data_IF_592268096283
#
_entry.id   IF_592268096283
#
_cell.length_a   1.000
_cell.length_b   1.000
_cell.length_c   1.000
_cell.angle_alpha   90.00
_cell.angle_beta   90.00
_cell.angle_gamma   90.00
#
_symmetry.space_group_name_H-M   'P 1'
#
loop_
_entity.id
_entity.type
_entity.pdbx_description
1 polymer ?
#
# COMPACT_ATOMS: atom_id res chain seq x y z
N UNK A 1 -12.21 -17.01 -89.51
CA UNK A 1 -10.60 -17.34 -89.18
C UNK A 1 -9.81 -17.62 -87.84
N UNK A 2 -9.84 -18.51 -87.51
CA UNK A 2 -9.99 -19.53 -86.91
C UNK A 2 -8.72 -19.53 -86.31
N UNK A 3 -7.93 -19.37 -85.37
CA UNK A 3 -6.78 -19.47 -84.88
C UNK A 3 -6.60 -19.94 -83.30
N UNK A 4 -6.79 -21.34 -83.38
CA UNK A 4 -6.45 -22.47 -81.96
C UNK A 4 -4.92 -22.69 -81.82
N UNK A 5 -4.78 -21.99 -80.64
CA UNK A 5 -3.45 -22.42 -80.12
C UNK A 5 -3.25 -23.34 -79.08
N UNK A 6 -3.15 -24.36 -78.95
CA UNK A 6 -2.74 -25.36 -78.14
C UNK A 6 -1.50 -25.12 -76.80
N UNK A 7 -2.30 -25.25 -75.63
CA UNK A 7 -1.02 -25.09 -74.17
C UNK A 7 -0.79 -26.38 -74.29
N UNK A 8 0.34 -26.88 -73.92
CA UNK A 8 0.66 -28.14 -73.37
C UNK A 8 1.48 -27.77 -72.22
N UNK A 9 0.58 -28.61 -71.10
CA UNK A 9 0.49 -28.79 -69.95
C UNK A 9 1.98 -29.92 -69.49
N UNK A 10 2.89 -28.99 -69.12
CA UNK A 10 4.23 -30.09 -68.67
C UNK A 10 3.80 -30.88 -67.37
N UNK A 11 3.44 -31.55 -66.42
CA UNK A 11 3.82 -32.15 -65.57
C UNK A 11 5.12 -32.38 -64.78
N UNK A 12 5.60 -31.13 -63.51
CA UNK A 12 6.66 -31.85 -63.39
C UNK A 12 6.04 -32.35 -61.80
N UNK A 13 6.75 -33.64 -61.60
CA UNK A 13 6.55 -34.45 -60.75
C UNK A 13 7.95 -34.70 -59.75
N UNK A 14 7.84 -33.21 -58.52
CA UNK A 14 8.37 -33.41 -57.58
C UNK A 14 8.30 -34.55 -56.38
N UNK A 15 9.58 -35.35 -56.39
CA UNK A 15 9.35 -36.16 -55.45
C UNK A 15 10.37 -35.48 -53.61
N UNK A 16 9.06 -35.07 -53.26
CA UNK A 16 9.03 -35.01 -52.12
C UNK A 16 10.07 -35.95 -50.72
N UNK A 17 11.09 -35.92 -50.67
CA UNK A 17 11.66 -36.84 -49.66
C UNK A 17 11.23 -35.96 -48.36
N UNK A 18 10.79 -37.23 -47.37
CA UNK A 18 10.45 -36.57 -46.32
C UNK A 18 12.02 -36.99 -45.56
N UNK A 19 12.86 -36.01 -44.63
CA UNK A 19 13.36 -35.49 -43.86
C UNK A 19 12.89 -35.05 -42.62
N UNK A 20 12.95 -36.36 -41.56
CA UNK A 20 12.49 -36.33 -40.25
C UNK A 20 13.53 -35.46 -39.54
N UNK A 21 13.61 -34.11 -39.26
CA UNK A 21 14.26 -33.58 -38.65
C UNK A 21 13.92 -33.50 -36.99
N UNK A 22 14.25 -34.82 -36.16
CA UNK A 22 14.37 -34.31 -35.03
C UNK A 22 14.78 -33.06 -34.49
N UNK A 23 13.58 -32.50 -33.83
CA UNK A 23 13.34 -31.38 -33.38
C UNK A 23 14.19 -31.69 -32.02
N UNK A 24 15.74 -31.24 -31.90
CA UNK A 24 15.88 -31.53 -29.97
C UNK A 24 15.03 -30.21 -29.03
N UNK A 25 14.76 -31.08 -28.48
CA UNK A 25 14.12 -30.23 -27.14
C UNK A 25 15.33 -29.85 -25.87
N UNK A 26 15.50 -28.68 -26.71
CA UNK A 26 16.52 -27.67 -25.87
C UNK A 26 15.61 -28.10 -23.84
N UNK A 27 15.78 -28.94 -23.75
CA UNK A 27 15.57 -28.69 -21.78
C UNK A 27 15.96 -27.06 -21.45
N UNK A 28 14.89 -26.00 -21.25
CA UNK A 28 15.23 -24.70 -20.40
C UNK A 28 16.41 -25.51 -18.95
N UNK A 29 17.66 -24.86 -18.94
CA UNK A 29 17.66 -25.20 -17.72
C UNK A 29 17.20 -24.79 -16.13
N UNK A 30 16.67 -25.55 -15.37
CA UNK A 30 15.63 -25.88 -14.19
C UNK A 30 16.88 -24.82 -13.47
N UNK A 31 16.34 -23.34 -13.14
CA UNK A 31 16.33 -22.31 -12.31
C UNK A 31 16.87 -23.27 -11.14
N UNK A 32 17.88 -23.50 -10.82
CA UNK A 32 17.94 -23.84 -9.19
C UNK A 32 17.06 -22.89 -8.50
N UNK A 33 16.22 -23.15 -7.43
CA UNK A 33 15.63 -22.22 -6.29
C UNK A 33 16.87 -22.52 -5.39
N UNK A 34 17.39 -20.84 -5.70
CA UNK A 34 18.76 -20.24 -4.36
C UNK A 34 17.74 -20.69 -3.37
N UNK A 35 18.37 -21.73 -2.67
CA UNK A 35 17.90 -21.90 -1.09
C UNK A 35 17.77 -20.39 -0.68
N UNK A 36 16.05 -20.04 0.36
CA UNK A 36 16.23 -18.67 0.80
C UNK A 36 17.49 -18.74 1.84
N UNK A 37 18.11 -16.91 1.64
CA UNK A 37 18.94 -16.84 2.29
C UNK A 37 18.53 -16.65 3.52
N UNK A 38 19.40 -17.19 4.55
CA UNK A 38 19.10 -17.52 6.27
C UNK A 38 17.96 -16.27 6.40
N UNK A 39 17.00 -16.44 7.22
CA UNK A 39 16.21 -15.76 7.46
C UNK A 39 16.88 -14.63 8.52
N UNK A 40 16.56 -13.57 7.49
CA UNK A 40 17.48 -12.45 9.12
C UNK A 40 16.54 -12.48 10.15
N UNK A 41 16.83 -12.53 11.25
CA UNK A 41 16.18 -12.46 12.37
C UNK A 41 15.51 -11.51 12.84
N UNK A 42 13.99 -10.82 12.44
CA UNK A 42 13.67 -9.71 12.60
C UNK A 42 13.39 -9.39 14.20
N UNK A 43 14.49 -8.08 14.26
CA UNK A 43 14.19 -7.26 15.61
C UNK A 43 12.41 -6.89 16.15
N UNK A 44 12.15 -7.29 17.18
CA UNK A 44 11.16 -6.92 18.03
C UNK A 44 11.26 -5.43 18.38
N UNK A 45 10.37 -4.19 17.99
CA UNK A 45 10.65 -3.38 18.68
C UNK A 45 9.42 -3.07 19.77
N UNK A 46 10.00 -2.85 21.32
CA UNK A 46 9.05 -2.57 22.06
C UNK A 46 8.13 -1.24 22.26
N UNK A 47 7.15 -0.77 22.37
CA UNK A 47 6.34 0.30 22.54
C UNK A 47 5.74 0.28 23.94
N UNK A 48 4.99 1.29 24.57
CA UNK A 48 4.25 1.57 25.40
C UNK A 48 2.94 1.08 25.19
N UNK A 49 2.30 1.34 24.11
CA UNK A 49 1.27 0.78 23.47
C UNK A 49 1.86 0.69 21.51
N UNK A 50 1.11 -0.67 21.33
CA UNK A 50 1.46 -1.03 19.73
C UNK A 50 2.57 -2.17 19.83
N UNK A 51 3.13 -2.46 18.68
CA UNK A 51 4.58 -3.20 18.94
C UNK A 51 5.12 -2.93 17.07
N UNK A 52 5.96 -3.22 16.98
CA UNK A 52 7.14 -3.57 15.90
C UNK A 52 7.89 -4.15 16.14
N UNK A 53 9.04 -4.29 14.87
CA UNK A 53 9.65 -5.02 13.84
C UNK A 53 10.82 -4.38 13.33
N UNK A 54 11.91 -4.74 13.25
CA UNK A 54 13.25 -4.00 12.83
C UNK A 54 13.79 -5.23 11.81
N UNK A 55 13.74 -4.60 10.70
CA UNK A 55 14.74 -5.37 9.70
C UNK A 55 16.29 -4.45 9.20
N UNK A 56 16.75 -4.74 8.26
CA UNK A 56 18.14 -4.16 7.94
C UNK A 56 17.42 -2.72 7.54
N UNK A 57 16.64 -2.85 6.47
CA UNK A 57 16.16 -1.54 5.82
C UNK A 57 14.61 -0.87 6.12
N UNK A 58 13.98 -1.30 7.09
CA UNK A 58 13.16 -1.36 7.07
C UNK A 58 12.51 -1.29 9.05
N UNK A 59 11.90 -0.69 9.39
CA UNK A 59 11.02 -1.22 10.65
C UNK A 59 9.29 -0.62 10.38
N UNK A 60 8.65 -1.70 10.68
CA UNK A 60 7.50 -1.80 10.30
C UNK A 60 6.39 -2.30 12.31
N UNK A 61 5.49 -1.25 12.22
CA UNK A 61 4.44 -0.96 13.48
C UNK A 61 3.45 -0.98 13.30
N UNK A 62 2.64 -1.48 14.15
CA UNK A 62 1.12 -2.19 14.53
C UNK A 62 0.32 -0.99 15.83
N UNK A 63 -0.74 -0.45 15.63
CA UNK A 63 -1.24 0.01 17.06
C UNK A 63 -1.85 -1.21 17.68
N UNK A 64 -1.92 -0.88 19.04
CA UNK A 64 -2.34 -1.93 19.41
C UNK A 64 -4.07 -1.12 20.86
N UNK A 65 -5.01 -0.80 20.27
CA UNK A 65 -6.25 -0.39 20.75
C UNK A 65 -6.60 -1.15 21.88
N UNK A 66 -6.03 -2.26 21.73
CA UNK A 66 -6.94 -3.35 23.45
C UNK A 66 -5.42 -3.21 24.20
N UNK A 67 -4.60 -2.75 23.99
CA UNK A 67 -3.86 -2.25 25.12
C UNK A 67 -4.28 -1.63 26.08
N UNK A 68 -4.39 -1.74 27.67
CA UNK A 68 -5.23 -0.61 28.48
C UNK A 68 -4.13 0.64 28.60
N UNK A 69 -3.03 0.41 28.02
CA UNK A 69 -2.40 1.99 28.02
C UNK A 69 -2.58 2.54 27.04
N UNK A 70 -3.36 2.62 26.09
CA UNK A 70 -3.53 3.01 24.99
C UNK A 70 -4.54 4.13 25.45
N UNK A 71 -4.98 3.89 26.03
CA UNK A 71 -6.29 5.32 27.11
C UNK A 71 -5.26 6.50 27.60
N UNK A 72 -3.76 6.23 27.65
CA UNK A 72 -3.63 7.47 28.53
C UNK A 72 -2.52 7.98 27.13
N UNK A 73 -3.17 7.83 25.67
CA UNK A 73 -2.39 8.37 24.46
C UNK A 73 -0.99 8.27 24.63
N UNK A 74 -0.26 7.74 25.34
CA UNK A 74 1.54 7.95 25.28
C UNK A 74 1.91 7.03 25.04
N UNK A 75 3.13 6.49 24.12
CA UNK A 75 3.86 5.36 23.82
C UNK A 75 3.63 4.26 22.88
N UNK A 76 3.15 5.27 21.73
CA UNK A 76 2.31 4.36 20.66
C UNK A 76 3.18 4.20 19.88
N UNK A 77 3.24 4.13 18.30
CA UNK A 77 3.87 4.42 17.01
C UNK A 77 3.98 5.46 16.46
N UNK A 78 3.55 6.53 17.41
CA UNK A 78 3.78 8.23 16.87
C UNK A 78 5.49 8.49 17.59
N UNK A 79 5.32 7.72 18.33
CA UNK A 79 7.03 8.16 19.19
C UNK A 79 7.97 7.67 18.07
N UNK A 80 7.97 6.57 17.72
CA UNK A 80 9.09 6.68 16.35
C UNK A 80 9.13 7.44 15.40
N UNK A 81 8.10 8.17 14.87
CA UNK A 81 7.79 8.99 14.04
C UNK A 81 8.32 10.21 14.47
N UNK A 82 7.72 10.84 15.41
CA UNK A 82 8.37 12.01 16.33
C UNK A 82 9.83 12.01 16.69
N UNK A 83 10.50 10.94 16.88
CA UNK A 83 12.58 10.60 17.38
C UNK A 83 12.85 10.93 15.76
N UNK A 84 12.40 10.36 14.47
CA UNK A 84 12.36 10.12 13.28
C UNK A 84 12.47 11.98 12.82
N UNK A 85 11.68 12.43 12.64
CA UNK A 85 11.43 13.86 12.78
C UNK A 85 12.64 14.96 13.26
N UNK A 86 12.68 14.24 14.98
CA UNK A 86 13.82 14.88 15.81
C UNK A 86 14.88 14.54 15.26
N UNK A 87 15.44 13.85 14.78
CA UNK A 87 16.34 13.21 14.18
C UNK A 87 17.00 14.22 12.75
N UNK A 88 15.58 14.94 11.81
CA UNK A 88 15.98 15.12 10.55
C UNK A 88 17.02 16.35 10.54
N UNK A 89 17.79 16.46 9.49
CA UNK A 89 19.04 17.97 9.42
C UNK A 89 18.67 18.32 8.27
N UNK A 90 17.68 17.75 6.96
CA UNK A 90 17.66 18.66 5.78
C UNK A 90 16.13 18.92 5.55
N UNK A 91 15.46 18.33 5.69
CA UNK A 91 13.95 18.23 5.47
C UNK A 91 12.91 17.23 6.03
N UNK A 92 11.69 17.93 6.01
CA UNK A 92 10.87 16.91 6.39
C UNK A 92 9.75 17.29 5.75
N UNK A 93 9.64 16.40 4.36
CA UNK A 93 7.93 16.79 3.62
C UNK A 93 6.88 16.05 4.03
N UNK A 94 5.56 15.86 4.34
CA UNK A 94 4.51 15.44 4.82
C UNK A 94 3.80 15.54 3.72
N UNK A 95 2.92 14.45 3.84
CA UNK A 95 1.27 14.13 2.86
C UNK A 95 0.39 13.86 4.13
N UNK A 96 -0.26 14.44 4.68
CA UNK A 96 -1.41 13.92 5.74
C UNK A 96 -2.88 14.50 5.48
N UNK A 97 -3.53 13.38 5.65
CA UNK A 97 -5.02 13.43 5.39
C UNK A 97 -5.69 14.71 6.78
N UNK A 98 -5.38 14.13 7.94
CA UNK A 98 -5.65 14.80 9.63
C UNK A 98 -4.77 14.56 10.48
N UNK A 99 -4.08 15.52 11.12
CA UNK A 99 -2.99 15.92 11.88
C UNK A 99 -3.83 16.74 12.96
N UNK A 100 -4.01 15.71 14.31
CA UNK A 100 -3.68 16.22 16.01
C UNK A 100 -3.25 15.65 16.95
N UNK A 101 -2.47 14.84 16.89
CA UNK A 101 -1.14 14.23 17.28
C UNK A 101 0.23 15.54 18.10
N UNK A 102 -0.08 15.41 19.16
CA UNK A 102 0.72 16.57 19.75
C UNK A 102 2.06 16.09 19.69
N UNK A 103 2.36 14.78 19.81
CA UNK A 103 4.17 14.37 19.47
C UNK A 103 4.14 14.90 18.26
N UNK A 104 3.60 14.87 17.08
CA UNK A 104 3.89 14.66 15.71
C UNK A 104 4.12 16.35 15.40
N UNK A 105 3.26 16.90 16.08
CA UNK A 105 2.83 18.71 15.67
C UNK A 105 4.36 19.15 16.34
N UNK A 106 4.51 18.77 17.73
CA UNK A 106 5.53 19.49 18.58
C UNK A 106 6.85 18.67 17.93
N UNK A 107 7.34 17.36 17.07
CA UNK A 107 8.48 17.30 16.29
C UNK A 107 8.43 18.46 15.38
N UNK A 108 7.63 18.24 14.32
CA UNK A 108 7.47 19.33 13.35
C UNK A 108 7.89 20.68 13.74
N UNK A 109 7.32 21.61 14.35
CA UNK A 109 7.85 22.73 15.32
C UNK A 109 9.41 22.69 15.69
N UNK A 110 9.93 21.47 16.43
CA UNK A 110 11.09 21.83 17.11
C UNK A 110 12.42 21.16 15.51
N UNK A 111 11.63 20.46 14.51
CA UNK A 111 12.57 20.55 13.58
C UNK A 111 12.81 22.08 12.64
N UNK A 112 11.40 22.33 12.37
CA UNK A 112 11.37 23.88 12.11
C UNK A 112 12.35 24.85 12.53
N UNK A 113 12.11 24.86 14.07
CA UNK A 113 12.92 25.92 15.17
C UNK A 113 14.57 25.42 14.85
N UNK A 114 14.93 24.56 14.18
CA UNK A 114 16.02 24.18 14.03
C UNK A 114 17.02 24.22 12.63
N UNK A 115 15.89 24.99 12.12
CA UNK A 115 16.07 24.60 10.64
C UNK A 115 16.05 24.31 9.62
N UNK A 116 15.86 22.90 9.98
CA UNK A 116 15.20 22.15 8.93
C UNK A 116 13.75 22.90 8.06
N UNK A 117 13.73 22.21 6.73
CA UNK A 117 12.82 22.53 6.09
C UNK A 117 11.70 21.67 5.96
N UNK A 118 10.72 22.12 6.74
CA UNK A 118 9.32 20.88 6.88
C UNK A 118 8.46 21.86 6.07
N UNK A 119 7.96 21.39 5.23
CA UNK A 119 6.80 21.52 4.29
C UNK A 119 5.54 20.32 4.46
N UNK A 120 4.30 21.15 4.05
CA UNK A 120 2.84 19.81 4.45
C UNK A 120 1.64 20.13 3.01
N UNK A 121 1.66 18.86 2.83
CA UNK A 121 0.45 19.13 1.79
C UNK A 121 -0.64 18.17 2.96
N UNK A 122 -2.00 18.79 2.99
CA UNK A 122 -3.49 18.30 4.10
C UNK A 122 -4.27 18.59 3.03
N UNK A 123 -5.58 17.67 3.35
CA UNK A 123 -6.48 17.61 3.15
C UNK A 123 -7.05 18.87 3.65
N UNK A 124 -8.09 19.60 2.62
CA UNK A 124 -8.54 21.15 2.74
C UNK A 124 -9.46 21.05 3.66
N UNK A 125 -10.38 20.16 4.28
CA UNK A 125 -11.76 19.97 5.02
C UNK A 125 -10.55 19.92 6.35
N UNK A 126 -9.70 19.79 7.09
CA UNK A 126 -8.35 19.56 8.00
C UNK A 126 -7.87 20.63 8.45
N UNK A 127 -7.49 21.60 7.33
CA UNK A 127 -6.99 23.03 7.65
C UNK A 127 -7.01 23.53 8.55
N UNK A 128 -8.15 23.76 9.11
CA UNK A 128 -8.97 24.68 9.82
C UNK A 128 -8.96 24.51 11.43
N UNK A 129 -7.89 23.30 11.52
CA UNK A 129 -8.29 22.36 12.92
C UNK A 129 -6.79 22.92 13.54
N UNK A 130 -7.26 23.20 15.10
CA UNK A 130 -5.49 24.04 15.68
C UNK A 130 -4.85 23.68 15.60
N UNK A 131 -4.35 22.61 14.57
CA UNK A 131 -2.45 21.81 14.88
C UNK A 131 -2.43 22.16 13.62
N UNK A 132 -2.89 22.16 12.72
CA UNK A 132 -2.23 22.83 10.82
C UNK A 132 -2.17 24.39 11.75
N UNK A 133 -3.20 25.06 11.95
CA UNK A 133 -3.18 26.58 12.29
C UNK A 133 -1.99 26.75 13.13
N UNK A 134 -1.65 25.81 14.42
CA UNK A 134 -0.19 25.81 15.01
C UNK A 134 0.96 25.93 14.37
N UNK A 135 1.17 25.14 13.22
CA UNK A 135 2.38 24.93 12.29
C UNK A 135 2.16 25.84 11.63
N UNK A 136 1.10 26.00 10.71
CA UNK A 136 1.19 27.72 9.85
C UNK A 136 1.15 28.75 10.53
N UNK A 137 1.02 29.20 12.08
CA UNK A 137 1.57 30.18 12.89
C UNK A 137 2.63 30.45 12.96
N UNK A 138 3.34 29.15 12.98
CA UNK A 138 5.01 29.16 13.47
C UNK A 138 5.92 29.29 11.93
N UNK A 139 4.79 29.33 10.32
CA UNK A 139 5.63 29.92 9.59
C UNK A 139 5.84 28.40 8.83
N UNK A 140 5.66 27.03 9.05
CA UNK A 140 5.53 25.87 8.36
C UNK A 140 4.66 26.00 7.39
N UNK A 141 4.65 26.16 5.56
CA UNK A 141 3.78 26.26 4.95
C UNK A 141 3.07 25.04 4.68
N UNK A 142 1.74 24.60 4.43
CA UNK A 142 1.09 24.28 4.28
C UNK A 142 0.12 24.41 2.85
N UNK A 143 -0.06 23.02 2.08
CA UNK A 143 -0.96 23.51 1.19
C UNK A 143 -2.10 22.36 1.57
N UNK A 144 -3.37 22.90 1.36
CA UNK A 144 -4.47 22.19 0.85
C UNK A 144 -4.63 21.93 -0.40
N UNK A 145 -5.42 20.25 -1.04
CA UNK A 145 -5.47 20.07 -2.28
C UNK A 145 -6.90 21.32 -2.66
N UNK A 146 -7.90 21.56 -2.02
CA UNK A 146 -9.47 22.41 -2.43
C UNK A 146 -9.65 21.79 -3.42
N UNK A 147 -10.53 20.43 -3.22
CA UNK A 147 -11.61 19.71 -3.88
C UNK A 147 -12.03 18.73 -3.33
N UNK A 148 -12.80 18.10 -4.51
CA UNK A 148 -14.16 16.97 -3.95
C UNK A 148 -13.28 15.91 -3.48
N UNK A 149 -12.45 15.45 -4.46
CA UNK A 149 -11.47 14.19 -4.14
C UNK A 149 -10.91 14.22 -2.54
N UNK A 150 -10.12 13.30 -1.98
CA UNK A 150 -9.85 13.79 -1.01
C UNK A 150 -8.05 13.71 -1.15
N UNK A 151 -7.22 14.39 -0.69
CA UNK A 151 -5.71 14.46 -0.45
C UNK A 151 -5.81 13.15 1.08
N UNK A 152 -5.86 12.25 0.52
CA UNK A 152 -5.80 10.79 1.41
C UNK A 152 -4.74 10.20 2.06
N UNK A 153 -3.61 10.70 1.20
CA UNK A 153 -2.10 10.52 1.59
C UNK A 153 -1.77 9.88 2.91
N UNK A 154 -0.69 9.45 3.25
CA UNK A 154 0.01 9.13 4.70
C UNK A 154 1.22 9.07 4.72
N UNK A 155 1.89 9.72 4.65
CA UNK A 155 3.57 9.47 4.36
C UNK A 155 4.00 10.88 4.77
N UNK A 156 5.59 10.40 5.62
CA UNK A 156 6.28 11.34 5.62
C UNK A 156 7.95 11.29 4.78
N UNK A 157 8.10 12.26 4.25
CA UNK A 157 9.89 11.91 3.56
C UNK A 157 10.97 12.69 4.63
N UNK A 158 11.76 11.90 4.73
CA UNK A 158 12.54 12.65 5.93
C UNK A 158 14.10 12.86 5.34
N UNK A 159 14.49 13.98 5.10
CA UNK A 159 16.03 13.79 4.40
C UNK A 159 16.19 13.55 2.84
N UNK A 160 15.46 13.56 2.33
CA UNK A 160 14.96 12.47 0.72
C UNK A 160 15.96 11.14 1.22
N UNK A 161 15.99 10.71 2.18
CA UNK A 161 16.52 9.41 2.28
C UNK A 161 15.86 8.13 2.80
N UNK A 162 14.90 8.53 3.66
CA UNK A 162 13.67 7.59 4.28
C UNK A 162 12.05 7.67 3.69
N UNK A 163 11.28 7.24 4.01
CA UNK A 163 9.63 7.09 3.60
C UNK A 163 9.10 6.10 4.86
N UNK A 164 8.26 6.90 5.83
CA UNK A 164 7.13 6.28 6.64
C UNK A 164 5.99 6.45 5.62
N UNK A 165 5.01 5.72 6.01
CA UNK A 165 3.97 5.33 4.93
C UNK A 165 2.88 4.31 6.04
N UNK A 166 2.24 4.56 5.30
CA UNK A 166 0.87 2.75 6.00
C UNK A 166 -0.64 3.75 6.14
N UNK A 167 -1.25 3.26 7.12
CA UNK A 167 -2.66 3.29 7.14
C UNK A 167 -3.56 4.99 8.08
N UNK A 168 -2.25 5.11 9.32
CA UNK A 168 -2.61 6.10 10.33
C UNK A 168 -2.49 7.38 9.72
N UNK A 169 -3.67 7.89 10.10
CA UNK A 169 -3.47 8.92 10.32
C UNK A 169 -3.08 9.76 11.53
N UNK A 170 -2.42 11.17 11.65
CA UNK A 170 -1.86 11.35 12.51
C UNK A 170 -2.61 12.44 13.38
N UNK A 171 -3.69 11.36 14.00
CA UNK A 171 -5.05 11.93 15.16
C UNK A 171 -4.15 10.80 16.56
N UNK A 172 -5.22 11.41 17.81
CA UNK A 172 -5.08 10.39 18.62
C UNK A 172 -5.84 9.24 18.68
N UNK A 173 -6.85 9.07 17.72
CA UNK A 173 -7.27 7.77 17.29
C UNK A 173 -6.55 6.81 16.62
N UNK A 174 -6.19 7.57 15.53
CA UNK A 174 -5.51 6.75 14.46
C UNK A 174 -4.31 6.19 15.33
N UNK A 175 -3.39 6.81 16.34
CA UNK A 175 -2.33 6.00 17.10
C UNK A 175 -2.57 5.14 18.19
N UNK A 176 -3.83 5.17 18.79
CA UNK A 176 -3.93 4.48 20.15
C UNK A 176 -5.79 3.97 20.32
N UNK A 177 -6.69 4.05 19.60
CA UNK A 177 -7.84 3.95 19.53
C UNK A 177 -7.99 2.93 18.17
N UNK A 178 -7.46 3.29 16.72
CA UNK A 178 -8.05 2.69 15.40
C UNK A 178 -6.80 1.44 15.26
N UNK A 179 -6.90 0.46 14.76
CA UNK A 179 -6.21 -0.87 14.25
C UNK A 179 -5.46 -0.22 12.89
N UNK A 180 -4.06 0.15 13.24
CA UNK A 180 -3.31 0.72 12.01
C UNK A 180 -1.71 0.37 12.02
N UNK A 181 -1.54 0.29 10.66
CA UNK A 181 0.02 0.09 10.43
C UNK A 181 0.77 1.25 9.96
N UNK A 182 2.06 1.39 10.40
CA UNK A 182 3.41 2.09 9.41
C UNK A 182 4.53 1.77 9.46
N UNK A 183 4.71 1.84 8.32
CA UNK A 183 6.57 1.43 8.23
C UNK A 183 7.32 2.36 7.63
N UNK A 184 8.78 2.35 8.56
CA UNK A 184 9.51 3.01 7.61
C UNK A 184 10.72 2.48 7.41
N UNK A 185 10.86 3.06 5.74
CA UNK A 185 11.91 2.46 4.58
C UNK A 185 12.90 3.62 4.30
N UNK A 186 13.94 2.98 4.58
CA UNK A 186 15.22 3.13 4.44
C UNK A 186 15.82 3.43 3.22
N UNK A 187 15.62 4.29 1.93
CA UNK A 187 16.08 3.73 0.60
C UNK A 187 15.88 5.21 0.04
N UNK A 188 16.87 5.94 -1.02
CA UNK A 188 16.77 6.66 -1.52
C UNK A 188 15.80 6.58 -2.84
N UNK A 189 16.01 5.60 -3.43
CA UNK A 189 15.06 5.88 -4.40
C UNK A 189 13.56 5.78 -4.22
N UNK A 190 13.30 5.19 -2.67
CA UNK A 190 11.40 5.48 -2.42
C UNK A 190 11.61 6.48 -1.63
N UNK A 191 12.57 7.31 -1.03
CA UNK A 191 12.13 8.39 -1.28
C UNK A 191 12.26 9.68 -2.59
N UNK A 192 12.54 9.30 -3.25
CA UNK A 192 12.77 9.98 -4.82
C UNK A 192 11.14 9.77 -5.21
N UNK A 193 10.25 8.80 -5.26
CA UNK A 193 8.52 7.99 -5.42
C UNK A 193 8.31 9.29 -4.66
N UNK A 194 8.35 9.29 -2.83
CA UNK A 194 7.17 10.03 -2.31
C UNK A 194 7.99 11.64 -2.49
N UNK A 195 9.03 11.81 -2.91
CA UNK A 195 9.66 13.14 -3.02
C UNK A 195 8.55 14.08 -3.96
N UNK A 196 8.49 12.78 -5.06
CA UNK A 196 8.08 13.40 -6.60
C UNK A 196 6.97 13.70 -6.39
N UNK A 197 5.79 12.89 -6.03
CA UNK A 197 4.38 13.08 -5.79
C UNK A 197 4.22 14.12 -4.35
N UNK A 198 4.75 13.95 -3.60
CA UNK A 198 4.75 15.18 -2.56
C UNK A 198 5.23 16.50 -3.88
N UNK A 199 6.23 16.69 -4.13
CA UNK A 199 6.19 17.87 -5.08
C UNK A 199 5.41 18.16 -6.20
N UNK A 200 4.55 17.04 -6.77
CA UNK A 200 3.24 17.43 -7.72
C UNK A 200 2.55 17.93 -6.97
N UNK A 201 2.24 17.50 -6.19
CA UNK A 201 1.39 18.87 -5.05
C UNK A 201 1.68 19.74 -4.55
N UNK A 202 2.37 19.78 -3.70
CA UNK A 202 3.09 21.10 -3.22
C UNK A 202 3.25 21.97 -3.79
N UNK A 203 4.81 22.00 -5.19
CA UNK A 203 5.08 22.87 -5.86
C UNK A 203 4.08 23.14 -7.15
N UNK A 204 3.72 22.12 -8.25
CA UNK A 204 2.94 22.23 -9.44
C UNK A 204 1.64 22.45 -9.16
N UNK A 205 0.60 22.20 -7.68
CA UNK A 205 -0.57 22.34 -7.44
C UNK A 205 -1.35 21.85 -7.95
N UNK A 206 -1.03 19.91 -8.07
CA UNK A 206 -1.75 18.98 -8.97
C UNK A 206 -2.27 18.04 -7.87
N UNK A 207 -3.21 17.40 -8.18
CA UNK A 207 -4.39 16.72 -7.23
C UNK A 207 -5.16 15.85 -8.06
N UNK A 208 -5.78 14.85 -7.77
CA UNK A 208 -6.64 13.86 -8.52
C UNK A 208 -6.32 13.50 -9.94
N UNK A 209 -7.25 12.82 -10.41
CA UNK A 209 -7.18 12.72 -11.60
C UNK A 209 -6.97 13.86 -12.86
N UNK A 210 -6.11 13.43 -13.95
CA UNK A 210 -5.48 14.01 -15.68
C UNK A 210 -4.08 15.00 -14.88
N UNK A 211 -3.49 14.18 -14.07
CA UNK A 211 -2.31 13.76 -13.80
C UNK A 211 -1.52 12.85 -14.57
N UNK A 212 -0.26 13.35 -15.51
CA UNK A 212 0.70 11.95 -15.95
C UNK A 212 1.28 11.09 -15.26
N UNK A 213 1.57 9.67 -15.10
CA UNK A 213 2.45 9.24 -14.19
C UNK A 213 4.00 9.43 -14.27
N UNK A 214 4.47 10.20 -12.84
CA UNK A 214 5.70 9.98 -13.21
C UNK A 214 5.81 9.42 -11.98
N UNK A 215 6.18 8.03 -11.10
CA UNK A 215 7.14 7.67 -10.40
C UNK A 215 8.12 7.36 -11.16
N UNK A 216 9.51 7.66 -10.34
CA UNK A 216 10.80 7.62 -11.17
C UNK A 216 11.51 6.12 -10.85
N UNK A 217 10.94 5.34 -10.31
CA UNK A 217 11.13 3.82 -9.63
C UNK A 217 10.17 3.14 -8.98
N UNK A 218 8.94 2.83 -10.06
CA UNK A 218 7.98 2.48 -9.96
C UNK A 218 8.00 0.82 -9.05
N UNK A 219 9.08 0.34 -9.08
CA UNK A 219 10.18 -1.10 -8.77
C UNK A 219 11.19 -0.79 -7.94
N UNK A 220 11.11 -0.93 -6.62
CA UNK A 220 12.62 -0.76 -6.36
C UNK A 220 12.96 -1.98 -5.41
N UNK A 221 14.22 -2.47 -5.80
CA UNK A 221 14.44 -3.72 -5.38
C UNK A 221 15.96 -3.34 -3.97
N UNK A 222 15.47 -3.93 -2.58
CA UNK A 222 16.07 -3.45 -1.20
C UNK A 222 16.80 -4.80 -0.51
N UNK A 223 17.63 -4.92 -0.51
CA UNK A 223 18.46 -6.03 0.13
C UNK A 223 17.88 -7.73 -0.47
N UNK A 224 18.04 -7.50 -1.74
CA UNK A 224 17.04 -8.35 -2.33
C UNK A 224 15.12 -8.26 -2.81
N UNK A 225 14.76 -7.52 -1.64
CA UNK A 225 12.96 -7.26 -1.78
C UNK A 225 12.67 -6.50 -3.08
N UNK A 226 12.05 -7.40 -3.63
CA UNK A 226 11.26 -6.30 -4.41
C UNK A 226 10.26 -5.67 -4.07
N UNK A 227 10.09 -4.41 -4.37
CA UNK A 227 8.49 -3.37 -3.71
C UNK A 227 8.24 -2.66 -4.81
N UNK A 228 7.12 -2.78 -5.66
CA UNK A 228 6.46 -1.69 -5.87
C UNK A 228 5.56 -0.83 -5.03
N UNK A 229 5.97 0.44 -5.96
CA UNK A 229 5.40 1.76 -5.48
C UNK A 229 4.04 2.08 -6.86
N UNK A 230 3.11 2.77 -6.10
CA UNK A 230 2.06 3.31 -7.05
C UNK A 230 0.97 4.38 -5.98
N UNK A 231 1.08 5.38 -7.05
CA UNK A 231 0.03 6.47 -6.38
C UNK A 231 -1.01 6.57 -7.42
N UNK A 232 -2.30 7.09 -6.36
CA UNK A 232 -3.49 6.97 -7.57
C UNK A 232 -3.67 8.27 -7.72
N UNK A 233 -4.78 8.88 -7.94
CA UNK A 233 -5.51 8.20 -9.62
C UNK A 233 -4.90 7.72 -10.53
N UNK A 234 -3.50 8.38 -10.75
CA UNK A 234 -2.55 8.32 -12.14
C UNK A 234 -1.59 6.85 -12.11
N UNK A 235 -1.34 6.33 -11.37
CA UNK A 235 -0.38 4.69 -11.91
C UNK A 235 -1.50 3.47 -11.71
N UNK A 236 -2.56 3.68 -12.31
CA UNK A 236 -3.64 2.54 -12.51
C UNK A 236 -3.51 1.30 -11.09
N UNK A 237 -3.42 1.60 -10.05
CA UNK A 237 -3.58 0.91 -8.72
C UNK A 237 -4.41 -0.11 -8.87
N UNK A 238 -5.89 -0.47 -9.42
CA UNK A 238 -7.25 -1.17 -9.14
C UNK A 238 -6.18 -2.50 -10.60
N UNK A 239 -5.73 -2.20 -11.73
CA UNK A 239 -5.60 -3.01 -12.93
C UNK A 239 -4.74 -4.01 -11.90
N UNK A 240 -3.51 -3.39 -11.43
CA UNK A 240 -2.23 -4.17 -11.03
C UNK A 240 -2.65 -4.39 -9.64
N UNK A 241 -3.60 -4.40 -8.81
CA UNK A 241 -4.08 -5.18 -8.07
C UNK A 241 -4.70 -6.25 -7.63
N UNK A 242 -5.67 -6.07 -8.81
CA UNK A 242 -6.52 -7.41 -9.65
C UNK A 242 -5.22 -8.34 -10.44
N UNK A 243 -4.87 -8.06 -11.04
CA UNK A 243 -3.73 -8.95 -11.27
C UNK A 243 -2.82 -9.44 -10.28
N UNK A 244 -2.58 -9.21 -9.48
CA UNK A 244 -2.08 -9.60 -7.86
C UNK A 244 -3.02 -10.61 -7.63
N UNK A 245 -3.79 -10.16 -6.93
CA UNK A 245 -5.08 -11.27 -6.68
C UNK A 245 -5.71 -12.80 -7.29
N UNK A 246 -5.44 -12.27 -8.65
CA UNK A 246 -5.55 -13.48 -9.83
C UNK A 246 -4.69 -14.23 -9.92
N UNK A 247 -3.24 -13.71 -9.31
CA UNK A 247 -1.98 -14.53 -8.96
C UNK A 247 -2.18 -15.79 -8.33
N UNK A 248 -2.77 -15.24 -6.69
CA UNK A 248 -2.83 -15.84 -5.57
C UNK A 248 -3.06 -17.58 -5.93
N UNK A 249 -2.09 -18.46 -5.05
CA UNK A 249 -2.80 -19.60 -5.48
C UNK A 249 -2.56 -20.33 -3.99
N UNK A 250 -2.54 -20.05 -2.80
CA UNK A 250 -2.91 -20.51 -1.75
C UNK A 250 -3.92 -19.63 -1.12
N UNK A 251 -3.47 -18.77 -0.61
CA UNK A 251 -3.91 -17.84 0.66
C UNK A 251 -3.86 -16.48 -0.23
N UNK A 252 -5.41 -15.71 0.45
CA UNK A 252 -5.54 -14.50 0.48
C UNK A 252 -6.38 -13.88 1.66
N UNK A 253 -5.35 -13.34 2.47
CA UNK A 253 -6.27 -12.61 4.05
C UNK A 253 -6.49 -11.24 4.08
N UNK A 254 -7.35 -10.77 4.17
CA UNK A 254 -7.20 -9.27 4.02
C UNK A 254 -7.99 -8.43 5.29
N UNK A 255 -7.60 -6.95 5.35
CA UNK A 255 -8.32 -5.84 6.85
C UNK A 255 -8.27 -4.98 5.49
N UNK A 256 -9.83 -4.64 5.68
CA UNK A 256 -10.49 -3.64 4.70
C UNK A 256 -11.18 -2.33 5.63
N UNK A 257 -10.47 -1.18 5.89
CA UNK A 257 -11.24 -0.41 6.05
C UNK A 257 -12.79 -0.04 5.52
N UNK A 258 -12.57 0.25 4.39
CA UNK A 258 -13.72 0.53 3.37
C UNK A 258 -13.50 -0.39 2.11
N UNK A 259 -14.28 -1.41 1.69
CA UNK A 259 -14.32 -2.36 0.77
C UNK A 259 -15.76 -2.38 -0.30
N UNK A 260 -15.15 -1.33 -1.46
CA UNK A 260 -16.62 -1.37 -2.49
C UNK A 260 -16.12 -1.49 -3.91
N UNK A 261 -14.93 -1.87 -3.88
CA UNK A 261 -14.15 -2.34 -5.54
C UNK A 261 -15.14 -3.54 -6.13
N UNK A 262 -15.90 -3.38 -7.00
CA UNK A 262 -16.31 -4.44 -7.38
C UNK A 262 -15.66 -5.48 -8.47
N UNK A 263 -13.79 -5.04 -8.83
CA UNK A 263 -13.42 -5.62 -9.46
C UNK A 263 -12.05 -6.80 -8.58
N UNK A 264 -11.95 -5.80 -7.38
CA UNK A 264 -11.20 -6.88 -6.51
C UNK A 264 -11.68 -7.71 -5.77
N UNK A 265 -13.10 -7.27 -5.24
CA UNK A 265 -14.03 -8.16 -4.45
C UNK A 265 -13.68 -9.60 -5.47
N UNK A 266 -14.28 -9.19 -6.91
CA UNK A 266 -14.98 -10.37 -8.04
C UNK A 266 -13.61 -11.28 -8.26
N UNK A 267 -12.33 -10.44 -8.25
CA UNK A 267 -10.72 -11.37 -8.25
C UNK A 267 -10.25 -12.46 -7.17
N UNK A 268 -10.90 -11.63 -6.00
CA UNK A 268 -10.81 -12.22 -4.44
C UNK A 268 -11.90 -13.81 -5.01
N UNK A 269 -13.26 -13.21 -5.35
CA UNK A 269 -14.08 -14.44 -5.46
C UNK A 269 -14.34 -15.67 -6.28
N UNK A 270 -13.42 -15.42 -7.17
CA UNK A 270 -12.72 -16.31 -8.45
C UNK A 270 -11.59 -17.27 -7.54
N UNK A 271 -10.67 -16.74 -6.99
CA UNK A 271 -9.86 -17.31 -6.47
C UNK A 271 -10.33 -18.34 -5.57
N UNK A 272 -11.57 -18.03 -4.70
CA UNK A 272 -12.19 -18.75 -3.94
C UNK A 272 -12.74 -19.62 -4.37
N UNK A 273 -13.25 -19.69 -5.29
CA UNK A 273 -14.35 -20.90 -6.22
C UNK A 273 -12.59 -21.60 -6.82
N UNK A 274 -11.61 -21.19 -6.98
CA UNK A 274 -10.56 -22.33 -7.69
C UNK A 274 -9.81 -22.83 -6.47
N UNK A 275 -10.51 -22.23 -5.18
CA UNK A 275 -9.91 -23.20 -3.91
C UNK A 275 -8.83 -22.83 -3.19
N UNK A 276 -8.32 -21.46 -3.47
CA UNK A 276 -7.75 -20.75 -2.79
C UNK A 276 -8.14 -20.41 -1.26
N UNK A 277 -7.13 -20.64 -0.23
CA UNK A 277 -7.77 -19.90 0.99
C UNK A 277 -8.46 -18.52 1.63
N UNK A 278 -9.65 -17.99 1.71
CA UNK A 278 -10.14 -16.66 1.75
C UNK A 278 -10.51 -16.13 3.32
N UNK A 279 -9.90 -15.33 4.10
CA UNK A 279 -10.29 -14.97 5.10
C UNK A 279 -9.76 -13.53 4.92
N UNK A 280 -11.41 -12.43 5.45
CA UNK A 280 -11.03 -11.51 5.61
C UNK A 280 -11.42 -10.86 7.29
N UNK A 281 -11.28 -9.76 7.65
CA UNK A 281 -12.30 -8.49 8.16
C UNK A 281 -12.04 -7.08 7.38
N UNK A 282 -13.61 -6.59 7.95
CA UNK A 282 -13.97 -5.47 7.34
C UNK A 282 -14.37 -4.76 8.25
N UNK A 283 -14.30 -3.16 8.26
CA UNK A 283 -14.52 -2.28 9.54
C UNK A 283 -16.15 -2.07 9.22
N UNK A 284 -16.60 -2.36 11.05
CA UNK A 284 -18.44 -2.68 11.03
C UNK A 284 -19.06 -1.44 10.10
N UNK A 285 -18.69 -0.32 10.84
CA UNK A 285 -19.73 0.81 10.56
C UNK A 285 -18.84 1.56 8.57
N UNK A 286 -18.30 0.69 8.19
CA UNK A 286 -18.09 1.19 6.88
C UNK A 286 -19.13 -0.02 5.39
N UNK A 287 -19.26 -1.50 7.09
CA UNK A 287 -20.12 -2.34 6.17
C UNK A 287 -21.52 -1.66 6.40
N UNK A 288 -22.16 -1.39 7.29
CA UNK A 288 -23.29 -0.46 7.42
C UNK A 288 -23.89 0.87 6.74
N UNK A 289 -22.71 1.39 6.30
CA UNK A 289 -22.63 2.64 5.96
C UNK A 289 -22.49 3.09 4.43
N UNK A 290 -21.48 2.14 4.02
CA UNK A 290 -21.49 2.04 2.35
C UNK A 290 -22.42 1.33 1.13
N UNK A 291 -22.61 2.04 0.61
CA UNK A 291 -23.69 1.64 -0.35
C UNK A 291 -22.37 0.99 -1.56
N UNK A 292 -22.82 -0.48 -1.82
CA UNK A 292 -21.80 -1.10 -2.38
C UNK A 292 -20.69 -1.95 -1.77
N UNK A 293 -20.98 -2.36 -0.64
CA UNK A 293 -19.88 -2.70 0.14
C UNK A 293 -19.79 -4.03 -0.15
N UNK A 294 -18.33 -4.85 -0.56
CA UNK A 294 -18.03 -6.11 -0.74
C UNK A 294 -18.54 -7.34 0.16
N UNK A 295 -18.78 -6.63 1.64
CA UNK A 295 -19.28 -8.05 2.56
C UNK A 295 -20.52 -8.73 2.13
N UNK A 296 -21.56 -7.83 1.73
CA UNK A 296 -22.74 -9.31 1.17
C UNK A 296 -22.28 -9.96 0.27
N UNK A 297 -21.63 -9.61 -0.95
CA UNK A 297 -20.94 -10.76 -1.90
C UNK A 297 -20.30 -11.72 -1.25
N UNK A 298 -18.84 -11.39 -0.51
CA UNK A 298 -17.89 -12.61 0.53
C UNK A 298 -19.49 -13.46 0.76
N UNK A 299 -20.32 -12.58 1.82
CA UNK A 299 -20.98 -13.59 2.58
C UNK A 299 -22.28 -14.67 1.91
N UNK A 300 -22.50 -14.34 1.03
CA UNK A 300 -23.06 -15.02 -0.37
C UNK A 300 -21.99 -16.29 -1.19
N UNK A 301 -21.05 -15.59 -1.18
CA UNK A 301 -20.01 -16.82 -1.70
C UNK A 301 -19.51 -18.09 -0.51
N UNK A 302 -20.11 -17.65 0.88
CA UNK A 302 -19.93 -18.51 1.93
C UNK A 302 -18.67 -18.22 2.66
N UNK A 303 -17.53 -17.14 2.13
CA UNK A 303 -15.89 -16.96 2.15
C UNK A 303 -16.21 -16.57 3.89
N UNK A 304 -15.00 -16.45 4.74
CA UNK A 304 -14.78 -16.44 5.77
C UNK A 304 -14.49 -14.94 6.17
N UNK A 305 -15.01 -14.19 6.04
CA UNK A 305 -15.03 -12.54 5.97
C UNK A 305 -16.02 -12.06 7.60
N UNK A 306 -15.31 -11.96 8.06
CA UNK A 306 -16.43 -11.32 9.44
C UNK A 306 -16.03 -9.71 9.35
N UNK A 307 -16.86 -9.03 10.44
CA UNK A 307 -16.58 -7.45 10.83
C UNK A 307 -15.54 -7.19 11.76
N UNK A 308 -15.00 -6.64 11.75
CA UNK A 308 -14.20 -6.23 13.28
C UNK A 308 -15.04 -6.19 14.56
N UNK A 309 -14.05 -6.10 15.52
CA UNK A 309 -14.85 -5.96 16.80
C UNK A 309 -14.25 -4.77 17.50
N UNK A 310 -13.46 -3.98 17.23
CA UNK A 310 -12.84 -2.88 17.55
C UNK A 310 -13.55 -1.97 17.92
N UNK A 311 -13.68 -1.39 19.03
CA UNK A 311 -14.47 0.27 19.79
C UNK A 311 -13.68 1.36 19.10
N UNK A 312 -12.55 1.19 18.46
CA UNK A 312 -12.70 2.07 17.64
C UNK A 312 -12.44 1.50 15.81
N UNK A 313 -11.80 2.26 15.10
CA UNK A 313 -11.74 1.61 13.57
C UNK A 313 -10.50 0.43 13.24
N UNK A 314 -11.35 -0.19 12.80
CA UNK A 314 -10.12 -1.56 12.14
C UNK A 314 -9.89 -0.49 10.67
N UNK A 315 -8.48 0.18 10.98
CA UNK A 315 -8.56 1.32 9.62
C UNK A 315 -7.32 0.71 8.60
N UNK A 316 -7.09 -0.47 9.11
CA UNK A 316 -6.58 -1.19 8.08
C UNK A 316 -6.73 -1.15 6.17
N UNK A 317 -5.87 -1.13 5.21
CA UNK A 317 -6.22 -1.27 4.29
C UNK A 317 -5.13 -2.46 3.73
N UNK A 318 -5.08 -3.58 3.96
CA UNK A 318 -4.12 -4.63 3.75
C UNK A 318 -4.88 -5.76 3.03
N UNK A 319 -4.12 -6.53 2.26
CA UNK A 319 -4.12 -7.31 1.27
C UNK A 319 -3.15 -8.38 1.59
N UNK A 320 -2.96 -9.63 2.39
CA UNK A 320 -1.81 -10.72 2.06
C UNK A 320 -2.14 -11.84 1.39
N UNK A 321 -1.22 -12.14 -0.01
CA UNK A 321 -1.18 -13.17 -0.67
C UNK A 321 -0.27 -14.55 -0.15
N UNK A 322 -0.61 -15.56 -0.67
CA UNK A 322 0.30 -16.61 -0.17
C UNK A 322 0.95 -16.53 1.01
N UNK A 323 0.65 -15.13 1.94
CA UNK A 323 1.73 -15.61 3.09
C UNK A 323 3.18 -15.06 2.61
N UNK A 324 3.32 -13.99 1.90
CA UNK A 324 4.15 -13.82 0.68
C UNK A 324 4.32 -12.71 0.83
N UNK A 325 3.45 -12.09 0.29
CA UNK A 325 3.43 -10.30 -0.31
C UNK A 325 2.25 -9.77 0.26
N UNK A 326 2.66 -8.78 0.51
CA UNK A 326 1.83 -7.97 1.12
C UNK A 326 1.61 -6.38 0.54
N UNK A 327 0.12 -6.46 0.17
CA UNK A 327 -0.01 -4.90 -0.40
C UNK A 327 -0.87 -4.31 0.90
N UNK A 328 -0.05 -3.07 0.90
CA UNK A 328 -1.14 -1.99 1.45
C UNK A 328 -0.63 -0.57 1.47
N UNK A 329 -0.97 0.44 2.22
CA UNK A 329 -0.99 1.81 2.44
C UNK A 329 -2.07 2.49 2.54
N UNK A 330 -2.54 3.72 2.36
CA UNK A 330 -3.54 4.80 2.58
C UNK A 330 -4.58 3.98 1.40
N UNK A 331 -4.69 3.76 0.22
CA UNK A 331 -5.56 3.44 -0.63
C UNK A 331 -6.51 2.49 -0.23
N UNK A 332 -7.76 2.71 0.06
CA UNK A 332 -9.14 2.20 0.53
C UNK A 332 -9.17 1.35 -1.02
N UNK A 333 -10.10 -0.05 -0.73
CA UNK A 333 -10.60 -0.76 -2.37
C UNK A 333 -11.73 -0.39 -2.85
N UNK A 334 -11.56 0.99 -3.08
CA UNK A 334 -12.93 1.72 -3.45
C UNK A 334 -12.62 2.51 -4.97
N UNK A 335 -13.65 2.62 -5.73
CA UNK A 335 -13.35 3.66 -6.92
C UNK A 335 -13.22 4.89 -6.73
N UNK A 336 -13.37 5.46 -5.60
CA UNK A 336 -12.99 6.86 -5.13
C UNK A 336 -11.34 7.01 -5.00
N UNK A 337 -10.60 5.92 -4.16
CA UNK A 337 -9.52 5.81 -4.30
C UNK A 337 -8.87 5.24 -5.58
N UNK A 338 -9.41 4.98 -6.77
CA UNK A 338 -8.60 4.92 -7.62
C UNK A 338 -8.90 5.40 -8.53
N UNK A 339 -10.20 6.51 -8.80
CA UNK A 339 -10.19 7.44 -9.37
C UNK A 339 -10.18 8.82 -9.31
N UNK A 340 -10.11 9.20 -8.01
CA UNK A 340 -10.39 10.79 -7.31
C UNK A 340 -9.36 11.11 -6.22
N UNK A 341 -9.06 9.96 -5.64
CA UNK A 341 -8.07 10.58 -4.16
C UNK A 341 -6.71 10.62 -4.58
N UNK A 342 -6.02 11.34 -3.71
CA UNK A 342 -4.55 10.78 -3.70
C UNK A 342 -4.16 9.66 -2.78
N UNK A 343 -3.93 8.60 -3.04
CA UNK A 343 -3.59 7.55 -2.44
C UNK A 343 -1.99 7.00 -2.74
N UNK A 344 -1.38 6.62 -1.58
CA UNK A 344 -0.77 5.27 -2.21
C UNK A 344 -0.38 3.96 -1.85
N UNK A 345 -0.02 3.43 -2.11
CA UNK A 345 0.17 1.79 -2.16
C UNK A 345 1.27 0.97 -2.55
N UNK A 346 2.15 0.43 -1.41
CA UNK A 346 2.84 -0.92 -1.56
C UNK A 346 2.37 -1.89 -1.58
N UNK A 347 3.60 -2.99 -2.51
CA UNK A 347 3.34 -4.09 -2.66
C UNK A 347 4.75 -4.69 -2.62
N UNK A 348 4.72 -5.50 -1.06
CA UNK A 348 5.88 -5.91 -0.68
C UNK A 348 6.22 -7.33 -0.43
N UNK A 349 7.05 -7.92 -1.72
CA UNK A 349 7.55 -9.37 -1.82
C UNK A 349 8.18 -9.91 -0.93
N UNK A 350 7.76 -10.45 0.48
CA UNK A 350 8.72 -10.53 1.59
C UNK A 350 8.24 -11.31 2.36
N UNK A 351 8.65 -12.60 3.01
CA UNK A 351 7.77 -13.84 3.44
C UNK A 351 7.57 -13.03 5.21
N UNK A 352 8.87 -12.62 5.89
CA UNK A 352 9.07 -12.47 7.16
C UNK A 352 8.57 -11.07 7.02
N UNK A 353 8.18 -9.57 6.25
CA UNK A 353 7.36 -8.69 6.41
C UNK A 353 6.03 -9.28 6.23
N UNK A 354 5.74 -10.13 5.50
CA UNK A 354 4.16 -10.86 5.37
C UNK A 354 3.52 -11.51 6.59
N UNK A 355 4.83 -11.97 6.96
CA UNK A 355 4.07 -13.16 8.80
C UNK A 355 3.67 -12.09 9.40
N UNK A 356 4.34 -11.12 9.45
CA UNK A 356 4.36 -9.93 10.17
C UNK A 356 2.33 -9.66 10.69
N UNK A 357 2.27 -9.69 9.05
CA UNK A 357 0.89 -8.75 8.70
C UNK A 357 -0.06 -9.60 8.60
N UNK A 358 0.36 -11.62 8.70
CA UNK A 358 -0.79 -12.73 9.01
C UNK A 358 -0.64 -12.39 10.68
N UNK A 359 0.14 -12.32 11.25
CA UNK A 359 0.12 -11.89 12.92
C UNK A 359 -1.20 -11.05 13.25
N UNK A 360 -0.44 -9.93 13.01
CA UNK A 360 -1.54 -8.69 13.01
C UNK A 360 -3.07 -9.00 12.44
N UNK A 361 -3.21 -9.65 11.26
CA UNK A 361 -4.51 -10.26 10.85
C UNK A 361 -4.93 -11.26 11.48
N UNK A 362 -4.30 -12.30 12.28
CA UNK A 362 -4.54 -13.25 13.11
C UNK A 362 -5.52 -12.35 14.66
N UNK A 363 -4.32 -11.45 14.67
CA UNK A 363 -4.52 -10.51 16.03
C UNK A 363 -6.43 -9.97 16.52
N UNK A 364 -6.43 -9.16 14.99
CA UNK A 364 -7.79 -8.83 14.69
C UNK A 364 -8.81 -9.61 14.29
N UNK A 365 -8.79 -10.74 13.55
CA UNK A 365 -9.36 -11.54 13.27
C UNK A 365 -9.83 -12.02 14.57
N UNK A 366 -9.38 -12.90 15.68
CA UNK A 366 -9.91 -13.08 16.98
C UNK A 366 -10.88 -12.33 17.40
N UNK A 367 -10.70 -11.04 17.35
CA UNK A 367 -12.01 -10.17 17.98
C UNK A 367 -12.76 -10.13 17.23
N UNK A 368 -12.86 -10.04 16.04
CA UNK A 368 -14.13 -9.74 15.00
C UNK A 368 -15.05 -10.81 15.08
N UNK A 369 -16.49 -10.57 15.19
CA UNK A 369 -18.22 -10.97 14.71
C UNK A 369 -18.47 -11.54 13.38
#
# INVERSE_FOLDING_TARGET
MSGRTQLYIVLLICFLSSACSEVAQTSMPKQNATQPSSLSELIPIELGTGFGFKGLWFELYFTDPTNPLSLQETGGIDVPLADAIDSARISVDVAIYSLSLNSIRDALLRAHDRGVTVRMVMESDNLDRSDPQRLKDAGIPILGDRREGLMHDKFVVIDRSEVWTGSMNFTDSGAYADNNNMIRIRSVKMAENYTKEFEEMFVDDKFGDNIVPETPNPRVTIDGTPIDVYFSPDDGVQASFVELVENAQESIYFMAFSFTSDEIGNAIRARAEDGVVVKGVMEDEQVNSNAGTEFDAFQQANLEVLRDGNDGQMHHKVIILDESIVIFGSYNFSNSAETRNDENLLVIYNADIAAQFVAEFERVFVQAE
#
